data_IF_462182975430
#
_entry.id   IF_462182975430
#
_cell.length_a   1.000
_cell.length_b   1.000
_cell.length_c   1.000
_cell.angle_alpha   90.00
_cell.angle_beta   90.00
_cell.angle_gamma   90.00
#
_symmetry.space_group_name_H-M   'P 1'
#
loop_
_entity.id
_entity.type
_entity.pdbx_description
1 polymer ?
#
# COMPACT_ATOMS: atom_id res chain seq x y z
N UNK A 1 -5.81 1.33 27.96
CA UNK A 1 -5.49 0.68 26.34
C UNK A 1 -4.39 1.70 25.84
N UNK A 2 -3.32 0.93 25.54
CA UNK A 2 -2.22 2.29 24.46
C UNK A 2 -2.68 2.17 23.42
N UNK A 3 -2.71 3.88 22.93
CA UNK A 3 -2.82 3.70 21.36
C UNK A 3 -2.09 2.70 20.61
N UNK A 4 -0.85 2.48 21.09
CA UNK A 4 -0.51 1.41 20.75
C UNK A 4 -0.62 0.48 20.21
N UNK A 5 -1.44 -0.29 21.08
CA UNK A 5 -2.42 -1.93 20.64
C UNK A 5 -3.38 -1.64 19.92
N UNK A 6 -3.99 -0.46 18.72
CA UNK A 6 -4.95 -0.16 18.06
C UNK A 6 -4.63 -0.28 16.54
N UNK A 7 -3.48 -0.14 16.33
CA UNK A 7 -2.55 0.05 14.89
C UNK A 7 -1.30 -1.77 14.63
N UNK A 8 -2.60 -2.38 13.49
CA UNK A 8 -1.71 -3.64 13.69
C UNK A 8 -0.63 -4.00 12.16
N UNK A 9 -0.53 -2.46 11.97
CA UNK A 9 0.76 -2.51 10.90
C UNK A 9 0.39 -1.46 10.06
N UNK A 10 1.31 -0.70 9.46
CA UNK A 10 1.11 -0.35 7.86
C UNK A 10 1.27 -1.07 6.87
N UNK A 11 0.17 -0.77 6.01
CA UNK A 11 0.30 -1.69 4.46
C UNK A 11 0.89 -0.63 3.16
N UNK A 12 1.14 -1.23 2.64
CA UNK A 12 1.45 -0.02 0.97
C UNK A 12 0.60 -1.07 0.12
N UNK A 13 -0.67 -0.11 -0.76
CA UNK A 13 -1.46 -0.88 -1.81
C UNK A 13 -0.98 -0.17 -2.98
N UNK A 14 -0.24 -0.70 -3.70
CA UNK A 14 0.08 -0.47 -5.42
C UNK A 14 -0.99 -1.08 -6.68
N UNK A 15 -1.54 -0.32 -7.14
CA UNK A 15 -3.21 -0.64 -8.17
C UNK A 15 -3.26 0.28 -9.23
N UNK A 16 -2.95 0.04 -10.31
CA UNK A 16 -3.88 1.18 -11.14
C UNK A 16 -5.30 1.55 -11.70
N UNK A 17 -5.97 0.55 -10.83
CA UNK A 17 -7.46 0.55 -10.71
C UNK A 17 -7.64 1.42 -9.26
N UNK A 18 -8.39 2.60 -9.41
CA UNK A 18 -8.68 3.17 -8.18
C UNK A 18 -9.78 2.57 -7.16
N UNK A 19 -10.82 2.09 -8.05
CA UNK A 19 -11.44 0.85 -7.15
C UNK A 19 -11.48 0.04 -6.52
N UNK A 20 -10.33 -0.90 -6.57
CA UNK A 20 -9.71 -1.74 -6.07
C UNK A 20 -9.05 -1.14 -4.69
N UNK A 21 -8.26 -0.68 -5.05
CA UNK A 21 -6.97 0.51 -4.21
C UNK A 21 -8.26 1.09 -2.86
N UNK A 22 -9.30 1.68 -3.15
CA UNK A 22 -10.51 2.31 -2.56
C UNK A 22 -11.30 1.21 -1.96
N UNK A 23 -11.40 0.01 -2.04
CA UNK A 23 -11.93 -1.36 -1.51
C UNK A 23 -10.95 -1.59 -0.50
N UNK A 24 -9.89 -2.07 -0.86
CA UNK A 24 -8.54 -2.66 -0.26
C UNK A 24 -8.51 -1.37 0.93
N UNK A 25 -8.26 -0.62 0.65
CA UNK A 25 -7.77 0.93 1.99
C UNK A 25 -9.44 0.59 3.13
N UNK A 26 -10.72 0.80 2.67
CA UNK A 26 -11.22 0.93 3.67
C UNK A 26 -11.62 -0.58 4.45
N UNK A 27 -11.59 -2.05 3.58
CA UNK A 27 -11.60 -3.05 4.40
C UNK A 27 -10.50 -3.14 5.10
N UNK A 28 -8.78 -2.85 4.92
CA UNK A 28 -7.73 -3.15 6.30
C UNK A 28 -7.89 -2.00 6.60
N UNK A 29 -8.57 -0.83 6.98
CA UNK A 29 -8.42 0.16 7.89
C UNK A 29 -9.78 -0.05 8.63
N UNK A 30 -10.64 -0.89 8.25
CA UNK A 30 -12.11 -0.97 9.34
C UNK A 30 -11.01 -2.22 10.11
N UNK A 31 -10.37 -2.92 9.89
CA UNK A 31 -9.40 -4.09 10.45
C UNK A 31 -7.99 -3.65 11.57
N UNK A 32 -8.06 -2.33 11.26
CA UNK A 32 -7.28 -1.26 12.33
C UNK A 32 -5.47 -1.31 11.32
N UNK A 33 -5.78 -1.45 10.65
CA UNK A 33 -4.20 -0.84 9.66
C UNK A 33 -4.21 0.25 9.38
N UNK A 34 -2.91 1.39 8.97
CA UNK A 34 -2.60 1.96 8.43
C UNK A 34 -2.31 1.99 7.04
N UNK A 35 -2.96 2.40 5.86
CA UNK A 35 -3.06 2.27 4.36
C UNK A 35 -2.63 3.14 3.36
N UNK A 36 -1.55 3.13 2.96
CA UNK A 36 -0.97 4.18 1.58
C UNK A 36 -1.29 3.61 0.75
N UNK A 37 -2.18 4.04 -0.62
CA UNK A 37 -2.68 3.56 -1.54
C UNK A 37 -1.75 4.79 -2.99
N UNK A 38 -1.51 3.89 -3.58
CA UNK A 38 -0.77 4.44 -5.25
C UNK A 38 -1.68 3.93 -6.21
N UNK A 39 -1.94 4.59 -6.75
CA UNK A 39 -2.66 4.65 -8.21
C UNK A 39 -1.79 4.59 -9.59
N UNK A 40 -0.67 5.47 -9.44
CA UNK A 40 0.08 6.02 -10.26
C UNK A 40 1.28 5.54 -10.16
N UNK A 41 1.92 4.09 -10.54
CA UNK A 41 3.11 3.19 -9.82
C UNK A 41 4.23 4.20 -10.13
N UNK A 42 4.11 5.45 -11.08
CA UNK A 42 5.28 6.13 -11.39
C UNK A 42 5.58 7.05 -10.13
N UNK A 43 4.54 7.44 -9.52
CA UNK A 43 4.81 8.31 -8.15
C UNK A 43 4.83 7.79 -7.10
N UNK A 44 4.96 6.22 -6.86
CA UNK A 44 4.91 5.44 -5.82
C UNK A 44 6.10 5.26 -5.71
N UNK A 45 7.29 5.28 -6.01
CA UNK A 45 8.76 5.08 -5.39
C UNK A 45 9.25 6.60 -4.98
N UNK A 46 8.47 7.83 -5.72
CA UNK A 46 9.08 9.07 -4.95
C UNK A 46 8.65 9.61 -3.20
N UNK A 47 7.38 8.72 -3.06
CA UNK A 47 7.22 8.25 -1.78
C UNK A 47 7.33 6.92 -0.88
N UNK A 48 7.37 6.45 -1.37
CA UNK A 48 8.18 5.04 -1.13
C UNK A 48 8.93 5.24 0.29
N UNK A 49 8.53 4.87 1.67
CA UNK A 49 9.23 4.85 2.53
C UNK A 49 9.87 3.79 2.84
N UNK A 50 10.57 2.91 3.07
CA UNK A 50 11.49 1.77 3.22
C UNK A 50 11.46 1.66 4.45
N UNK A 51 11.61 0.49 4.68
CA UNK A 51 11.81 0.10 6.35
C UNK A 51 10.10 0.37 7.51
N UNK A 52 9.48 1.33 6.73
CA UNK A 52 7.62 1.94 7.19
C UNK A 52 6.93 0.73 7.10
N UNK A 53 6.21 -0.14 5.82
CA UNK A 53 5.35 -0.78 5.61
C UNK A 53 6.10 -2.49 6.21
N UNK A 54 5.10 -2.59 6.44
CA UNK A 54 4.87 -4.08 6.95
C UNK A 54 4.51 -5.10 6.04
N UNK A 55 3.84 -4.78 5.60
CA UNK A 55 3.58 -5.55 3.91
C UNK A 55 3.19 -4.64 2.67
N UNK A 56 3.05 -5.41 1.85
CA UNK A 56 2.91 -4.34 0.34
C UNK A 56 2.05 -5.36 -0.76
N UNK A 57 0.85 -4.89 -0.99
CA UNK A 57 -0.03 -5.88 -2.08
C UNK A 57 0.37 -5.02 -3.17
N UNK A 58 0.59 -5.54 -4.32
CA UNK A 58 1.01 -5.05 -5.26
C UNK A 58 0.49 -5.61 -6.64
N UNK A 59 -0.38 -4.87 -7.53
CA UNK A 59 -0.64 -5.29 -8.59
C UNK A 59 0.48 -6.00 -9.86
N UNK A 60 0.71 -7.35 -9.96
CA UNK A 60 1.67 -7.44 -10.86
C UNK A 60 1.37 -7.04 -12.44
N UNK A 61 -0.17 -6.43 -13.13
CA UNK A 61 -0.31 -6.38 -14.23
C UNK A 61 -0.58 -5.28 -14.34
N UNK A 62 -0.05 -4.48 -13.71
CA UNK A 62 0.26 -2.44 -14.14
C UNK A 62 1.10 -2.65 -15.48
N UNK A 63 0.43 -2.06 -16.66
CA UNK A 63 1.52 -1.62 -17.49
C UNK A 63 2.54 -0.32 -17.19
N UNK A 64 3.16 -0.87 -17.49
CA UNK A 64 4.42 0.37 -17.31
C UNK A 64 5.13 0.47 -16.17
N UNK A 65 4.82 -0.73 -15.12
CA UNK A 65 6.20 -0.10 -14.04
C UNK A 65 6.15 -2.22 -13.61
N UNK A 66 7.30 -2.36 -13.66
CA UNK A 66 7.65 -3.64 -13.07
C UNK A 66 7.15 -3.57 -11.40
N UNK A 67 6.52 -3.91 -11.42
CA UNK A 67 6.29 -4.22 -9.96
C UNK A 67 6.99 -4.88 -8.40
N UNK A 68 8.23 -5.24 -9.22
CA UNK A 68 9.44 -6.23 -8.47
C UNK A 68 10.81 -4.74 -8.60
N UNK A 69 10.39 -3.63 -9.04
CA UNK A 69 11.43 -2.37 -8.81
C UNK A 69 11.67 -2.06 -7.83
N UNK A 70 10.62 -1.79 -7.13
CA UNK A 70 10.40 -1.55 -5.27
C UNK A 70 11.55 -2.19 -4.22
N UNK A 71 13.00 -3.17 -5.16
CA UNK A 71 13.61 -3.58 -3.71
C UNK A 71 14.82 -3.45 -3.77
N UNK A 72 15.41 -2.19 -4.07
CA UNK A 72 16.69 -1.50 -3.89
C UNK A 72 16.39 -0.47 -2.84
#
# INVERSE_FOLDING_TARGET
MCLSDIYKGNILVVDDDQDITTVLKTGLEDDGYQVDTFNDPTKTIAQFKPNYYSQIILDVRMPNINGLSLEN
#
